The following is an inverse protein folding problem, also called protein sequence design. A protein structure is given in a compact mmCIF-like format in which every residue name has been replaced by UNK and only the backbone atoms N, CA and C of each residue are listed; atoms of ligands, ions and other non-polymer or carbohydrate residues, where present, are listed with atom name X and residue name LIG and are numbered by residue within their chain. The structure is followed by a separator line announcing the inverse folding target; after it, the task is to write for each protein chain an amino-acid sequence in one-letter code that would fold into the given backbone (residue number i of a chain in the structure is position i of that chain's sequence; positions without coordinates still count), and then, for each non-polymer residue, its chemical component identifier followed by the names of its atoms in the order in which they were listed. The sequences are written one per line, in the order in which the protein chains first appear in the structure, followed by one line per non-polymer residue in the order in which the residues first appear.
data_IF_218061553839
#
_entry.id   IF_218061553839
#
_cell.length_a   1.000
_cell.length_b   1.000
_cell.length_c   1.000
_cell.angle_alpha   90.00
_cell.angle_beta   90.00
_cell.angle_gamma   90.00
#
_symmetry.space_group_name_H-M   'P 1'
#
loop_
_entity.id
_entity.type
_entity.pdbx_description
1 polymer ?
#
# COMPACT_ATOMS: atom_id res chain seq x y z
N UNK A 1 -17.63 2.44 15.72
CA UNK A 1 -16.55 3.09 15.55
C UNK A 1 -15.96 2.17 14.54
N UNK A 2 -16.46 1.55 13.37
CA UNK A 2 -15.24 1.33 12.31
C UNK A 2 -14.96 2.23 11.67
N UNK A 3 -15.74 3.61 11.25
CA UNK A 3 -14.70 4.29 10.35
C UNK A 3 -13.55 4.34 10.58
N UNK A 4 -12.74 4.47 11.61
CA UNK A 4 -11.19 4.57 11.98
C UNK A 4 -10.92 3.22 11.30
N UNK A 5 -11.17 2.20 11.22
CA UNK A 5 -10.18 1.09 11.10
C UNK A 5 -9.80 0.98 9.70
N UNK A 6 -11.44 1.42 9.10
CA UNK A 6 -11.28 1.48 7.50
C UNK A 6 -10.66 2.37 6.95
N UNK A 7 -10.96 3.54 7.07
CA UNK A 7 -10.00 4.60 7.01
C UNK A 7 -8.22 4.52 7.19
N UNK A 8 -8.04 4.11 8.42
CA UNK A 8 -6.28 3.66 8.56
C UNK A 8 -6.00 2.94 7.01
N UNK A 9 -7.07 1.29 6.48
CA UNK A 9 -6.65 0.79 5.46
C UNK A 9 -6.06 1.34 4.29
N UNK A 10 -7.64 2.14 4.38
CA UNK A 10 -7.24 3.05 3.18
C UNK A 10 -6.15 3.66 2.74
N UNK A 11 -5.53 4.32 3.76
CA UNK A 11 -4.59 5.29 3.97
C UNK A 11 -3.58 4.33 3.83
N UNK A 12 -3.30 3.48 4.37
CA UNK A 12 -1.74 2.73 4.35
C UNK A 12 -1.69 2.06 2.55
N UNK A 13 -2.49 1.71 2.36
CA UNK A 13 -2.40 1.19 0.68
C UNK A 13 -2.39 1.89 0.02
N UNK A 14 -3.04 3.35 -0.37
CA UNK A 14 -2.87 4.46 -0.79
C UNK A 14 -1.68 4.99 -0.56
N UNK A 15 -0.85 4.92 0.36
CA UNK A 15 0.61 5.50 0.49
C UNK A 15 1.43 4.50 -0.21
N UNK A 16 1.35 3.26 0.19
CA UNK A 16 2.15 2.07 -0.50
C UNK A 16 1.67 2.45 -2.03
N UNK A 17 1.02 2.19 -2.29
CA UNK A 17 0.69 2.41 -4.25
C UNK A 17 1.25 4.15 -5.05
N UNK A 18 1.14 4.90 -3.88
CA UNK A 18 1.77 6.29 -4.00
C UNK A 18 3.13 6.33 -4.41
N UNK A 19 3.92 5.78 -3.22
CA UNK A 19 5.51 5.89 -2.73
C UNK A 19 5.57 5.12 -4.40
N UNK A 20 5.54 3.86 -3.97
CA UNK A 20 6.16 2.78 -5.12
C UNK A 20 5.31 2.63 -6.70
N UNK A 21 4.12 2.95 -6.52
CA UNK A 21 3.35 3.11 -7.91
C UNK A 21 4.26 3.92 -8.97
N UNK A 22 4.07 5.43 -8.28
CA UNK A 22 4.25 6.73 -8.82
C UNK A 22 5.41 7.40 -8.45
N UNK A 23 6.47 6.98 -7.29
CA UNK A 23 7.35 7.48 -6.99
C UNK A 23 7.02 9.02 -6.14
N UNK A 24 6.03 9.14 -6.08
CA UNK A 24 5.78 10.33 -5.01
C UNK A 24 4.61 10.12 -3.95
N UNK A 25 4.82 11.11 -2.50
CA UNK A 25 3.84 11.26 -1.87
C UNK A 25 3.14 12.33 -1.89
N UNK A 26 2.20 12.59 -1.77
CA UNK A 26 0.75 13.42 -1.55
C UNK A 26 1.33 14.84 -2.58
N UNK A 27 1.92 13.83 -3.98
CA UNK A 27 2.58 15.09 -4.94
C UNK A 27 3.93 15.29 -4.72
N UNK A 28 4.80 15.28 -3.98
CA UNK A 28 5.92 15.43 -4.09
C UNK A 28 7.03 14.07 -4.12
N UNK A 29 7.99 14.29 -5.01
CA UNK A 29 8.82 13.55 -5.76
C UNK A 29 9.74 13.22 -4.60
N UNK A 30 9.83 11.85 -4.00
CA UNK A 30 10.65 11.10 -2.84
C UNK A 30 11.63 10.01 -3.73
N UNK A 31 11.15 9.49 -4.61
CA UNK A 31 11.87 8.68 -5.58
C UNK A 31 11.93 8.96 -6.70
N UNK A 32 13.12 9.42 -7.30
CA UNK A 32 13.11 10.24 -8.29
C UNK A 32 13.29 9.53 -9.50
N UNK A 33 12.23 9.35 -10.26
CA UNK A 33 12.00 8.87 -11.41
C UNK A 33 12.60 8.73 -12.73
N UNK A 34 13.16 7.41 -13.21
CA UNK A 34 13.98 7.70 -14.35
C UNK A 34 13.55 8.47 -15.75
N UNK A 35 12.40 8.69 -15.75
CA UNK A 35 11.75 9.27 -16.55
C UNK A 35 12.24 10.85 -16.49
N UNK A 36 12.46 11.25 -15.03
CA UNK A 36 12.80 12.37 -14.67
C UNK A 36 14.63 12.49 -14.26
N UNK A 37 15.54 11.59 -14.31
CA UNK A 37 16.78 11.56 -14.72
C UNK A 37 17.06 10.85 -13.36
N UNK A 38 16.44 10.07 -12.79
CA UNK A 38 16.54 9.52 -11.20
C UNK A 38 17.16 8.06 -11.77
N UNK A 39 16.99 7.57 -10.41
CA UNK A 39 17.32 5.88 -10.54
C UNK A 39 15.78 4.95 -10.50
N UNK A 40 14.87 5.53 -10.01
CA UNK A 40 13.31 4.62 -9.67
C UNK A 40 12.99 4.44 -10.77
N UNK A 41 12.53 3.15 -11.54
CA UNK A 41 11.33 2.98 -12.30
C UNK A 41 10.16 2.59 -11.94
N UNK A 42 8.97 3.16 -12.48
CA UNK A 42 7.69 3.08 -11.97
C UNK A 42 7.39 1.72 -11.70
N UNK A 43 6.42 1.45 -10.67
CA UNK A 43 5.96 0.03 -10.82
C UNK A 43 4.32 -0.09 -11.36
N UNK A 44 4.30 -0.23 -12.49
CA UNK A 44 3.52 -0.44 -13.20
C UNK A 44 1.82 -0.83 -12.47
N UNK A 45 2.78 -1.97 -11.85
CA UNK A 45 1.79 -3.27 -11.68
C UNK A 45 1.13 -2.98 -10.08
N UNK A 46 2.21 -1.93 -9.23
CA UNK A 46 1.19 -1.09 -8.19
C UNK A 46 0.57 -0.20 -8.71
N UNK A 47 0.51 0.62 -9.85
CA UNK A 47 -0.70 1.77 -9.97
C UNK A 47 -1.97 0.75 -10.21
N UNK A 48 -1.94 -0.30 -11.19
CA UNK A 48 -3.46 -0.99 -11.32
C UNK A 48 -4.24 -1.43 -9.85
N UNK A 49 -5.70 -1.91 -10.75
CA UNK A 49 -6.84 -1.79 -9.37
C UNK A 49 -6.23 -3.28 -8.65
N UNK A 50 -5.92 -4.18 -9.70
CA UNK A 50 -5.18 -5.73 -8.88
C UNK A 50 -4.22 -5.56 -7.71
N UNK A 51 -3.46 -4.62 -7.42
CA UNK A 51 -2.14 -4.36 -6.88
C UNK A 51 -3.25 -4.49 -5.22
N UNK A 52 -4.36 -3.47 -5.27
CA UNK A 52 -5.02 -2.95 -3.90
C UNK A 52 -5.30 -4.06 -3.07
N UNK A 53 -5.81 -5.07 -4.03
CA UNK A 53 -6.25 -6.47 -3.13
C UNK A 53 -4.96 -7.54 -2.83
N UNK A 54 -4.29 -7.41 -3.61
CA UNK A 54 -2.35 -8.35 -2.74
C UNK A 54 -2.41 -7.07 -1.93
N UNK A 55 -2.13 -6.00 -1.42
CA UNK A 55 -2.04 -5.10 -0.69
C UNK A 55 -2.59 -5.05 0.81
N UNK A 56 -3.97 -5.44 0.29
CA UNK A 56 -4.97 -5.45 1.55
C UNK A 56 -5.05 -6.92 2.06
N UNK A 57 -4.89 -7.94 1.26
CA UNK A 57 -4.74 -9.59 1.87
C UNK A 57 -2.97 -9.78 2.08
N UNK A 58 -2.05 -8.86 2.03
CA UNK A 58 -1.09 -8.49 2.60
C UNK A 58 -1.10 -7.87 4.29
N UNK A 59 -1.61 -6.90 4.18
CA UNK A 59 -1.96 -6.17 5.29
C UNK A 59 -2.98 -6.90 6.50
N UNK A 60 -4.00 -7.67 6.10
CA UNK A 60 -4.71 -8.51 6.98
C UNK A 60 -4.08 -9.47 7.41
N UNK A 61 -3.39 -10.46 6.67
CA UNK A 61 -1.82 -11.86 6.78
C UNK A 61 -1.21 -10.98 7.80
N UNK A 62 -0.89 -9.64 8.02
CA UNK A 62 0.61 -9.44 8.62
C UNK A 62 -0.26 -9.11 10.21
N UNK A 63 -1.33 -8.16 10.28
CA UNK A 63 -2.30 -7.97 11.40
C UNK A 63 -2.22 -9.38 11.91
N UNK A 64 -3.07 -10.31 10.90
CA UNK A 64 -3.09 -11.41 12.05
C UNK A 64 -1.86 -12.76 12.59
N UNK A 65 -0.92 -11.84 11.93
CA UNK A 65 -0.03 -12.78 12.09
C UNK A 65 0.87 -12.21 13.55
N UNK A 66 0.58 -10.52 13.38
CA UNK A 66 0.96 -10.03 14.91
C UNK A 66 0.40 -10.25 15.56
N UNK A 67 -1.08 -10.32 15.72
CA UNK A 67 -2.39 -10.39 16.60
C UNK A 67 -2.76 -11.82 16.42
N UNK A 68 -2.29 -13.17 16.57
CA UNK A 68 -3.01 -14.11 16.63
C UNK A 68 -4.67 -14.77 17.05
N UNK A 69 -5.18 -13.92 17.56
CA UNK A 69 -6.35 -13.93 18.50
C UNK A 69 -7.20 -13.34 17.83
N UNK A 70 -6.83 -12.71 16.42
CA UNK A 70 -7.81 -12.35 15.45
C UNK A 70 -8.07 -13.67 14.26
N UNK A 71 -7.71 -14.46 14.54
CA UNK A 71 -8.00 -15.82 13.94
C UNK A 71 -8.96 -16.61 14.37
N UNK A 72 -9.55 -16.57 13.33
CA UNK A 72 -10.97 -17.43 13.10
C UNK A 72 -10.51 -19.23 13.78
N UNK A 73 -11.08 -19.63 15.10
CA UNK A 73 -10.87 -20.79 15.62
C UNK A 73 -11.92 -21.23 15.15
N UNK A 74 -11.60 -22.83 14.06
CA UNK A 74 -12.38 -23.90 13.42
C UNK A 74 -12.99 -24.82 13.98
#
# INVERSE_FOLDING_TARGET
GNGLGYGFVLMMVAFIRELFGSGSLFGYEILKLSSNGGWYVRNGLLLLPASAFFLIALLIWLLRTMDPDQQENN
#
